data_IF_523147851406
#
_entry.id   IF_523147851406
#
_cell.length_a   1.000
_cell.length_b   1.000
_cell.length_c   1.000
_cell.angle_alpha   90.00
_cell.angle_beta   90.00
_cell.angle_gamma   90.00
#
_symmetry.space_group_name_H-M   'P 1'
#
loop_
_entity.id
_entity.type
_entity.pdbx_description
1 polymer ?
#
# COMPACT_ATOMS: atom_id res chain seq x y z
N UNK A 1 6.17 14.70 -8.67
CA UNK A 1 7.13 15.98 -9.18
C UNK A 1 7.25 16.49 -7.45
N UNK A 2 8.63 17.34 -7.96
CA UNK A 2 9.53 17.87 -7.00
C UNK A 2 10.18 19.52 -7.36
N UNK A 3 9.25 20.54 -6.35
CA UNK A 3 9.19 22.07 -7.02
C UNK A 3 10.68 22.39 -5.69
N UNK A 4 11.67 22.54 -6.07
CA UNK A 4 12.62 23.65 -5.00
C UNK A 4 12.01 25.01 -4.43
N UNK A 5 11.91 25.17 -2.96
CA UNK A 5 11.67 26.46 -2.47
C UNK A 5 12.97 26.86 -1.86
N UNK A 6 12.73 28.57 -1.63
CA UNK A 6 13.95 28.92 -0.91
C UNK A 6 13.33 28.37 0.82
N UNK A 7 14.57 28.41 1.87
CA UNK A 7 14.48 27.80 3.15
C UNK A 7 13.02 28.50 4.00
N UNK A 8 12.13 27.69 4.45
CA UNK A 8 11.33 27.92 5.24
C UNK A 8 10.02 29.36 4.50
N UNK A 9 10.10 29.78 3.33
CA UNK A 9 9.49 30.21 2.70
C UNK A 9 7.53 29.72 2.48
N UNK A 10 7.56 28.54 2.31
CA UNK A 10 6.36 28.51 2.47
C UNK A 10 5.72 27.03 3.44
N UNK A 11 4.66 28.01 4.43
CA UNK A 11 4.17 26.75 5.20
C UNK A 11 2.76 26.18 4.94
N UNK A 12 2.30 25.09 5.32
CA UNK A 12 1.44 24.43 5.20
C UNK A 12 -0.29 24.94 5.23
N UNK A 13 -0.32 25.91 6.26
CA UNK A 13 -1.29 26.55 5.99
C UNK A 13 -1.90 27.46 4.82
N UNK A 14 -0.56 27.88 4.70
CA UNK A 14 -0.72 29.30 3.51
C UNK A 14 -0.84 28.47 2.33
N UNK A 15 -0.15 27.38 1.57
CA UNK A 15 -0.40 26.60 0.69
C UNK A 15 -1.55 26.08 0.29
N UNK A 16 -2.42 25.67 1.86
CA UNK A 16 -3.70 24.96 1.58
C UNK A 16 -4.34 26.20 0.85
N UNK A 17 -4.55 27.45 1.60
CA UNK A 17 -5.39 28.37 1.52
C UNK A 17 -5.48 28.79 0.22
N UNK A 18 -4.38 28.78 -0.34
CA UNK A 18 -3.84 29.39 -1.95
C UNK A 18 -4.64 27.71 -3.16
N UNK A 19 -4.15 26.92 -2.93
CA UNK A 19 -4.22 25.61 -3.15
C UNK A 19 -6.56 25.63 -3.64
N UNK A 20 -7.14 25.78 -2.46
CA UNK A 20 -8.34 26.09 -2.44
C UNK A 20 -8.99 26.90 -3.07
N UNK A 21 -8.60 28.16 -2.97
CA UNK A 21 -9.23 29.10 -4.03
C UNK A 21 -8.64 29.30 -5.49
N UNK A 22 -7.71 28.16 -5.77
CA UNK A 22 -7.12 27.53 -7.09
C UNK A 22 -7.65 27.34 -7.99
N UNK A 23 -8.31 25.65 -6.79
CA UNK A 23 -8.78 24.66 -7.52
C UNK A 23 -10.20 24.59 -6.56
N UNK A 24 -11.38 24.74 -6.69
CA UNK A 24 -12.85 24.98 -5.89
C UNK A 24 -13.11 23.21 -6.27
N UNK A 25 -12.77 23.06 -7.48
CA UNK A 25 -13.14 21.46 -7.56
C UNK A 25 -12.40 20.40 -6.72
N UNK A 26 -11.44 20.58 -5.42
CA UNK A 26 -10.88 19.92 -4.71
C UNK A 26 -10.48 20.20 -3.61
N UNK A 27 -10.94 18.96 -2.62
CA UNK A 27 -10.81 18.70 -1.56
C UNK A 27 -9.40 18.65 -0.84
N UNK A 28 -8.98 19.71 -0.21
CA UNK A 28 -7.48 19.44 0.67
C UNK A 28 -7.58 19.45 1.88
N UNK A 29 -7.00 18.19 2.72
CA UNK A 29 -6.81 17.62 4.33
C UNK A 29 -5.41 17.93 4.28
N UNK A 30 -5.25 18.11 6.24
CA UNK A 30 -4.07 17.84 6.46
C UNK A 30 -4.00 16.65 7.51
N UNK A 31 -3.02 16.18 6.69
CA UNK A 31 -2.80 14.48 7.53
C UNK A 31 -1.67 14.95 8.39
N UNK A 32 -0.90 15.75 8.17
CA UNK A 32 0.64 15.88 9.39
C UNK A 32 0.64 17.52 9.12
N UNK A 33 1.41 18.30 10.07
CA UNK A 33 2.25 19.58 10.04
C UNK A 33 2.81 19.52 8.69
N UNK A 34 3.62 18.94 7.80
CA UNK A 34 4.22 19.04 6.61
C UNK A 34 3.22 18.28 5.76
N UNK A 35 2.23 17.44 5.73
CA UNK A 35 1.28 17.36 4.88
C UNK A 35 0.07 17.70 4.57
N UNK A 36 -0.40 18.17 3.47
CA UNK A 36 -1.69 17.78 2.58
C UNK A 36 -1.67 16.90 1.72
N UNK A 37 -3.37 16.28 1.35
CA UNK A 37 -3.84 15.66 0.80
C UNK A 37 -4.57 15.88 -0.36
N UNK A 38 -3.76 16.37 -1.48
CA UNK A 38 -5.03 16.22 -2.57
C UNK A 38 -6.35 15.67 -2.63
N UNK A 39 -7.95 15.98 -3.02
CA UNK A 39 -8.50 15.16 -3.34
C UNK A 39 -9.66 15.55 -4.41
N UNK A 40 -9.20 15.03 -5.90
CA UNK A 40 -10.83 15.23 -6.33
C UNK A 40 -11.43 14.55 -6.66
N UNK A 41 -11.13 12.97 -6.40
CA UNK A 41 -12.65 11.71 -6.11
C UNK A 41 -11.88 10.83 -4.93
N UNK A 42 -12.92 9.61 -5.19
CA UNK A 42 -12.32 8.63 -3.97
C UNK A 42 -10.81 7.75 -4.53
N UNK A 43 -10.69 8.04 -6.19
CA UNK A 43 -9.66 7.33 -6.20
C UNK A 43 -8.61 7.99 -6.59
N UNK A 44 -8.46 9.20 -6.90
CA UNK A 44 -8.14 10.57 -7.88
C UNK A 44 -7.62 11.34 -6.98
N UNK A 45 -6.20 11.25 -6.39
CA UNK A 45 -5.67 12.39 -5.25
C UNK A 45 -4.43 12.22 -5.61
N UNK A 46 -3.29 13.15 -4.61
CA UNK A 46 -2.02 13.60 -4.86
C UNK A 46 -1.34 13.73 -3.20
N UNK A 47 -0.37 13.66 -2.59
CA UNK A 47 0.08 13.58 -1.57
C UNK A 47 0.58 14.86 -1.78
N UNK A 48 0.86 15.73 -0.81
CA UNK A 48 2.08 16.85 -1.05
C UNK A 48 2.56 17.09 0.34
N UNK A 49 3.95 17.13 -0.02
CA UNK A 49 4.64 17.04 1.70
C UNK A 49 5.90 17.95 1.59
N UNK A 50 5.63 19.51 2.30
CA UNK A 50 6.38 20.29 2.45
C UNK A 50 7.59 19.76 3.21
N UNK A 51 8.56 19.96 2.88
CA UNK A 51 10.09 19.87 3.81
C UNK A 51 10.37 21.15 3.56
N UNK A 52 11.79 21.84 4.22
CA UNK A 52 12.50 22.64 4.54
C UNK A 52 12.67 23.62 3.02
N UNK A 53 13.39 23.38 1.70
CA UNK A 53 13.62 23.47 1.08
C UNK A 53 13.06 22.96 -0.44
N UNK A 54 12.08 22.29 -0.25
CA UNK A 54 11.02 21.55 -1.47
C UNK A 54 9.88 21.45 -1.20
N UNK A 55 8.78 21.60 -1.66
CA UNK A 55 7.91 20.70 -2.09
C UNK A 55 7.78 19.55 -3.01
N UNK A 56 6.98 18.34 -1.99
CA UNK A 56 7.18 17.08 -3.40
C UNK A 56 5.50 16.52 -2.91
N UNK A 57 5.42 16.36 -4.82
CA UNK A 57 3.80 15.96 -4.60
C UNK A 57 4.20 14.71 -5.63
N UNK A 58 3.16 14.11 -4.81
CA UNK A 58 3.27 12.61 -5.52
C UNK A 58 1.81 12.32 -5.47
N UNK A 59 1.29 11.22 -6.88
CA UNK A 59 0.24 10.78 -7.17
C UNK A 59 -0.08 9.36 -5.62
N UNK A 60 -1.17 9.77 -5.33
CA UNK A 60 -1.37 8.78 -4.11
C UNK A 60 -2.67 8.51 -4.10
N UNK A 61 -3.45 7.36 -3.10
CA UNK A 61 -4.70 7.44 -3.16
C UNK A 61 -5.11 8.45 -1.85
N UNK A 62 -6.33 8.61 -2.07
CA UNK A 62 -7.01 10.29 -1.59
C UNK A 62 -7.14 10.00 -0.30
N UNK A 63 -7.89 8.37 -0.09
CA UNK A 63 -8.15 7.64 1.34
C UNK A 63 -7.27 6.58 1.81
N UNK A 64 -7.23 6.08 3.52
CA UNK A 64 -7.10 4.88 3.75
C UNK A 64 -7.67 3.67 3.14
N UNK A 65 -8.87 3.88 3.05
CA UNK A 65 -9.72 2.69 2.29
C UNK A 65 -9.11 2.21 1.21
N UNK A 66 -9.42 3.29 0.22
CA UNK A 66 -8.71 2.81 -1.18
C UNK A 66 -7.25 2.19 -1.19
N UNK A 67 -6.16 2.95 -0.20
CA UNK A 67 -5.32 2.08 -0.50
C UNK A 67 -4.81 0.87 0.21
N UNK A 68 -5.74 0.68 1.50
CA UNK A 68 -5.83 -0.83 2.03
C UNK A 68 -6.80 -2.01 1.27
N UNK A 69 -7.73 -1.53 0.31
CA UNK A 69 -8.31 -2.07 -1.12
C UNK A 69 -7.40 -2.76 -1.67
N UNK A 70 -6.67 -1.65 -2.55
CA UNK A 70 -5.32 -2.06 -2.99
C UNK A 70 -4.15 -3.22 -2.89
N UNK A 71 -4.15 -2.90 -1.56
CA UNK A 71 -3.01 -3.78 -0.74
C UNK A 71 -3.67 -5.10 -0.48
N UNK A 72 -4.79 -4.77 -0.19
CA UNK A 72 -5.39 -6.55 0.15
C UNK A 72 -5.74 -7.50 -1.70
N UNK A 73 -6.20 -6.61 -1.85
CA UNK A 73 -6.58 -7.02 -3.66
C UNK A 73 -5.12 -7.70 -3.89
N UNK A 74 -3.90 -6.81 -3.77
CA UNK A 74 -2.63 -7.61 -4.30
C UNK A 74 -2.12 -8.96 -3.25
N UNK A 75 -1.97 -8.71 -2.05
CA UNK A 75 -2.44 -9.61 -1.17
C UNK A 75 -2.78 -10.68 -1.12
N UNK A 76 -4.35 -10.76 -1.23
CA UNK A 76 -5.05 -11.94 -1.85
C UNK A 76 -4.71 -13.02 -3.14
N UNK A 77 -4.47 -11.80 -4.00
CA UNK A 77 -4.22 -12.44 -5.59
C UNK A 77 -2.90 -12.89 -5.59
N UNK A 78 -2.20 -12.55 -4.83
CA UNK A 78 -0.57 -12.47 -5.20
C UNK A 78 0.05 -13.94 -4.29
N UNK A 79 -0.55 -13.96 -2.84
CA UNK A 79 -0.43 -14.60 -2.08
C UNK A 79 -1.50 -15.62 -1.03
N UNK A 80 -2.26 -15.21 -0.81
CA UNK A 80 -3.32 -16.05 0.01
C UNK A 80 -3.60 -17.46 -0.93
N UNK A 81 -4.75 -16.58 -2.44
CA UNK A 81 -5.30 -17.51 -3.13
C UNK A 81 -4.28 -18.72 -4.07
N UNK A 82 -3.16 -18.86 -4.06
CA UNK A 82 -1.97 -19.51 -4.43
C UNK A 82 -1.78 -20.22 -3.13
N UNK A 83 -1.64 -19.88 -2.42
CA UNK A 83 -1.02 -20.74 -0.89
C UNK A 83 -2.46 -21.48 -0.35
N UNK A 84 -4.07 -20.88 -0.88
CA UNK A 84 -5.28 -21.87 -0.42
C UNK A 84 -4.70 -22.99 -1.18
N UNK A 85 -4.81 -22.96 -2.31
CA UNK A 85 -4.76 -23.84 -3.68
C UNK A 85 -3.52 -24.81 -3.32
N UNK A 86 -2.57 -24.70 -2.77
CA UNK A 86 -0.95 -25.48 -2.72
C UNK A 86 -1.59 -26.21 -1.58
N UNK A 87 -2.61 -25.67 -0.65
CA UNK A 87 -3.24 -26.27 0.53
C UNK A 87 -4.02 -27.17 0.14
N UNK A 88 -5.09 -27.05 -0.43
CA UNK A 88 -6.11 -27.90 -0.90
C UNK A 88 -5.88 -28.93 -1.99
N UNK A 89 -4.96 -28.89 -3.22
CA UNK A 89 -4.43 -29.86 -4.20
C UNK A 89 -3.11 -30.26 -4.28
N UNK A 90 -2.13 -29.73 -3.52
CA UNK A 90 -0.74 -29.93 -3.68
C UNK A 90 -0.94 -31.11 -2.16
N UNK A 91 -0.74 -30.14 -1.32
CA UNK A 91 -0.44 -30.63 0.16
C UNK A 91 -1.23 -31.82 0.90
N UNK A 92 -2.66 -32.44 0.51
CA UNK A 92 -2.88 -33.61 0.75
C UNK A 92 -1.91 -35.19 0.24
N UNK A 93 -1.25 -34.66 -0.95
CA UNK A 93 -1.16 -35.43 -1.99
C UNK A 93 0.92 -35.64 -1.61
N UNK A 94 1.03 -34.35 -1.31
CA UNK A 94 2.40 -35.02 -0.42
C UNK A 94 2.49 -35.65 0.37
N UNK A 95 1.83 -34.96 1.50
CA UNK A 95 1.18 -36.32 2.59
C UNK A 95 1.75 -37.31 2.12
N UNK A 96 0.67 -37.80 1.88
CA UNK A 96 0.68 -39.29 1.65
C UNK A 96 1.40 -40.30 1.06
N UNK A 97 2.19 -39.32 -0.49
CA UNK A 97 3.34 -40.13 -0.53
C UNK A 97 4.87 -39.85 0.23
N UNK A 98 4.98 -38.49 1.63
CA UNK A 98 5.53 -38.90 2.51
C UNK A 98 5.47 -39.55 3.56
N UNK A 99 4.26 -39.78 4.06
CA UNK A 99 3.56 -41.42 4.98
C UNK A 99 4.46 -42.44 4.22
N UNK A 100 4.20 -42.90 2.88
CA UNK A 100 4.26 -44.35 2.16
C UNK A 100 6.04 -44.67 1.83
N UNK A 101 6.47 -43.62 2.02
CA UNK A 101 8.29 -43.45 1.75
C UNK A 101 8.79 -43.10 3.32
N UNK A 102 8.36 -42.60 3.93
CA UNK A 102 8.34 -42.81 6.01
C UNK A 102 8.29 -44.25 6.25
N UNK A 103 7.13 -44.89 6.05
CA UNK A 103 6.79 -46.04 6.18
C UNK A 103 7.69 -47.27 5.99
N UNK A 104 8.23 -47.29 4.74
CA UNK A 104 8.93 -47.63 3.87
C UNK A 104 10.35 -47.34 4.65
N UNK A 105 11.26 -46.30 5.03
CA UNK A 105 12.25 -46.32 5.47
C UNK A 105 12.14 -46.78 6.88
N UNK A 106 11.21 -46.43 7.73
CA UNK A 106 11.08 -47.17 9.36
C UNK A 106 11.25 -48.50 9.34
N UNK A 107 10.47 -49.39 8.39
CA UNK A 107 10.99 -50.92 8.36
C UNK A 107 12.28 -50.78 8.20
N UNK A 108 13.49 -50.23 7.07
CA UNK A 108 14.74 -50.40 6.99
C UNK A 108 15.50 -50.33 8.41
N UNK A 109 14.91 -49.50 8.74
CA UNK A 109 15.63 -48.92 9.96
C UNK A 109 15.57 -49.62 11.14
N UNK A 110 14.84 -50.95 11.29
CA UNK A 110 14.57 -52.05 12.33
C UNK A 110 13.89 -51.20 13.83
N UNK A 111 13.06 -49.98 13.64
CA UNK A 111 12.31 -49.19 14.76
C UNK A 111 10.94 -49.66 14.04
#
# INVERSE_FOLDING_TARGET
MKVKIPKGSIQTDDLKAKLEAQFPDMTFQKRNKKMLVAKRSNIAGANIMVYKNRVQIGAAFPTMGGQMLFVFSFLLLGILIPFIVYLAAFQPKQKEVEKDVGAFVQKLVEI
#
